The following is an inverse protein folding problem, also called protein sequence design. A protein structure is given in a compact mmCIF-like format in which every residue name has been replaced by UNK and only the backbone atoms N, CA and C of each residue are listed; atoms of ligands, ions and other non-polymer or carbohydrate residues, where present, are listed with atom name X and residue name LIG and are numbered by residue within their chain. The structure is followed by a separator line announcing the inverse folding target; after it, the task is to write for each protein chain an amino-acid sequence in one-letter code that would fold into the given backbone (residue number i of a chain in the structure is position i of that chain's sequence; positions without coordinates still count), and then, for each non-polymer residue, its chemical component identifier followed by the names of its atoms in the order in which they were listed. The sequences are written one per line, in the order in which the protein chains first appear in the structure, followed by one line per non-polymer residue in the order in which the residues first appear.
data_IF_247732196486
#
_entry.id   IF_247732196486
#
_cell.length_a   1.000
_cell.length_b   1.000
_cell.length_c   1.000
_cell.angle_alpha   90.00
_cell.angle_beta   90.00
_cell.angle_gamma   90.00
#
_symmetry.space_group_name_H-M   'P 1'
#
loop_
_entity.id
_entity.type
_entity.pdbx_description
1 polymer ?
#
# COMPACT_ATOMS: atom_id res chain seq x y z
N UNK A 1 26.66 -18.31 4.82
CA UNK A 1 26.44 -18.98 3.48
C UNK A 1 24.90 -19.17 3.20
N UNK A 2 23.64 -19.13 4.26
CA UNK A 2 22.28 -19.05 3.91
C UNK A 2 21.62 -18.21 3.13
N UNK A 3 22.76 -16.44 3.47
CA UNK A 3 21.96 -15.34 3.10
C UNK A 3 22.33 -15.29 1.55
N UNK A 4 23.37 -15.54 1.52
CA UNK A 4 24.28 -15.39 -0.35
C UNK A 4 23.15 -16.41 -1.21
N UNK A 5 22.68 -18.04 -0.83
CA UNK A 5 21.94 -18.84 -1.26
C UNK A 5 20.87 -18.68 -1.71
N UNK A 6 20.11 -17.37 -0.45
CA UNK A 6 18.53 -16.87 -0.51
C UNK A 6 18.72 -15.63 -1.63
N UNK A 7 19.73 -14.76 -1.43
CA UNK A 7 19.95 -13.70 -2.70
C UNK A 7 19.71 -14.29 -4.05
N UNK A 8 20.76 -15.63 -4.37
CA UNK A 8 20.82 -16.26 -5.72
C UNK A 8 19.65 -16.39 -5.91
N UNK A 9 19.02 -17.75 -4.63
CA UNK A 9 17.86 -18.12 -5.69
C UNK A 9 16.59 -17.15 -5.92
N UNK A 10 16.79 -15.62 -5.07
CA UNK A 10 15.61 -14.81 -5.13
C UNK A 10 15.73 -14.62 -7.09
N UNK A 11 16.82 -14.74 -7.69
CA UNK A 11 17.44 -13.92 -8.99
C UNK A 11 16.52 -15.41 -9.71
N UNK A 12 17.07 -16.41 -9.77
CA UNK A 12 17.04 -17.87 -10.22
C UNK A 12 15.32 -18.01 -10.16
N UNK A 13 14.62 -17.95 -8.67
CA UNK A 13 12.94 -18.20 -9.03
C UNK A 13 12.19 -16.79 -9.75
N UNK A 14 13.44 -15.55 -9.65
CA UNK A 14 12.46 -14.17 -11.44
C UNK A 14 12.84 -15.23 -12.50
N UNK A 15 13.96 -15.89 -13.08
CA UNK A 15 13.98 -16.28 -13.99
C UNK A 15 13.34 -17.40 -14.59
N UNK A 16 13.29 -18.82 -13.77
CA UNK A 16 12.68 -19.84 -13.57
C UNK A 16 11.57 -20.28 -12.60
N UNK A 17 10.73 -19.15 -12.37
CA UNK A 17 9.75 -19.34 -11.17
C UNK A 17 8.98 -20.87 -10.86
N UNK A 18 9.34 -22.08 -11.65
CA UNK A 18 9.21 -23.29 -11.87
C UNK A 18 9.75 -24.80 -10.83
N UNK A 19 10.88 -24.04 -11.00
CA UNK A 19 12.17 -25.00 -10.30
C UNK A 19 11.94 -25.00 -8.58
N UNK A 20 11.25 -24.41 -7.95
CA UNK A 20 10.86 -24.68 -6.97
C UNK A 20 9.84 -24.38 -6.49
N UNK A 21 8.35 -24.53 -7.26
CA UNK A 21 7.31 -24.29 -7.07
C UNK A 21 6.59 -25.07 -5.79
N UNK A 22 7.49 -26.34 -5.75
CA UNK A 22 6.53 -27.54 -4.93
C UNK A 22 7.70 -27.04 -3.54
N UNK A 23 8.29 -26.13 -3.38
CA UNK A 23 9.31 -26.50 -2.23
C UNK A 23 9.33 -24.88 -1.25
N UNK A 24 7.76 -24.60 -0.82
CA UNK A 24 7.84 -23.42 -0.32
C UNK A 24 8.26 -23.39 1.14
N UNK A 25 7.46 -24.90 2.09
CA UNK A 25 7.98 -25.02 2.75
C UNK A 25 9.09 -24.20 3.50
N UNK A 26 10.20 -24.52 2.80
CA UNK A 26 11.71 -24.44 2.96
C UNK A 26 12.20 -23.34 3.42
N UNK A 27 11.28 -22.06 2.21
CA UNK A 27 11.62 -21.15 2.69
C UNK A 27 10.35 -20.43 4.10
N UNK A 28 10.22 -21.18 4.80
CA UNK A 28 9.84 -20.47 6.62
C UNK A 28 10.34 -19.98 7.26
N UNK A 29 10.06 -19.12 7.52
CA UNK A 29 11.40 -18.40 9.05
C UNK A 29 11.56 -19.55 9.98
N UNK A 30 12.14 -19.74 10.61
CA UNK A 30 12.84 -19.86 11.78
C UNK A 30 12.65 -19.12 13.07
N UNK A 31 12.27 -19.37 14.06
CA UNK A 31 12.60 -18.42 15.43
C UNK A 31 13.85 -18.09 15.63
N UNK A 32 14.59 -18.74 15.33
CA UNK A 32 16.09 -18.29 15.42
C UNK A 32 17.01 -18.40 14.01
N UNK A 33 16.15 -17.58 13.55
CA UNK A 33 16.41 -16.86 11.70
C UNK A 33 16.64 -15.44 11.63
N UNK A 34 18.01 -15.36 11.99
CA UNK A 34 18.59 -13.79 11.70
C UNK A 34 17.72 -12.81 10.85
N UNK A 35 17.54 -11.76 11.29
CA UNK A 35 16.38 -10.74 10.46
C UNK A 35 16.54 -10.87 8.75
N UNK A 36 17.94 -10.72 8.16
CA UNK A 36 18.30 -10.40 7.09
C UNK A 36 17.60 -11.97 6.82
N UNK A 37 18.12 -13.15 6.82
CA UNK A 37 17.45 -14.19 6.53
C UNK A 37 15.81 -14.04 6.72
N UNK A 38 15.17 -14.25 7.56
CA UNK A 38 13.91 -13.45 7.44
C UNK A 38 13.25 -12.74 6.26
N UNK A 39 13.51 -11.87 6.10
CA UNK A 39 13.41 -10.90 4.97
C UNK A 39 13.64 -11.64 3.67
N UNK A 40 14.86 -12.22 3.15
CA UNK A 40 15.08 -12.90 2.49
C UNK A 40 13.93 -13.77 1.94
N UNK A 41 13.94 -14.52 2.92
CA UNK A 41 12.91 -15.45 2.62
C UNK A 41 11.40 -15.37 2.48
N UNK A 42 10.88 -13.89 3.05
CA UNK A 42 9.27 -13.56 2.78
C UNK A 42 9.45 -13.08 1.73
N UNK A 43 10.53 -12.77 0.94
CA UNK A 43 10.19 -12.49 -0.61
C UNK A 43 9.87 -13.48 -1.65
N UNK A 44 11.01 -14.69 -1.04
CA UNK A 44 10.81 -15.73 -1.51
C UNK A 44 9.77 -16.51 -1.59
N UNK A 45 8.94 -16.47 -0.70
CA UNK A 45 7.58 -17.22 -0.40
C UNK A 45 6.66 -16.11 -1.35
N UNK A 46 6.50 -14.82 -1.00
CA UNK A 46 5.75 -14.33 -1.94
C UNK A 46 5.61 -14.64 -3.55
N UNK A 47 7.03 -14.49 -4.30
CA UNK A 47 7.48 -14.79 -5.57
C UNK A 47 6.86 -16.33 -5.83
N UNK A 48 7.35 -17.76 -4.62
CA UNK A 48 6.29 -18.76 -4.99
C UNK A 48 5.09 -19.11 -5.03
N UNK A 49 4.36 -17.74 -4.15
CA UNK A 49 3.00 -18.09 -3.72
C UNK A 49 2.36 -18.44 -4.85
N UNK A 50 0.94 -19.16 -4.86
CA UNK A 50 0.53 -19.58 -5.86
C UNK A 50 -0.97 -20.09 -5.36
N UNK A 51 -2.04 -20.20 -6.55
CA UNK A 51 -3.40 -20.76 -5.63
C UNK A 51 -3.02 -22.09 -5.27
N UNK A 52 -2.14 -23.46 -5.12
CA UNK A 52 -2.11 -23.99 -4.34
C UNK A 52 -1.48 -24.22 -3.16
N UNK A 53 -0.74 -22.99 -2.79
CA UNK A 53 0.08 -23.18 -1.43
C UNK A 53 -0.40 -21.97 -1.12
N UNK A 54 -1.16 -20.72 -1.61
CA UNK A 54 -1.74 -19.50 -0.64
C UNK A 54 -1.61 -19.76 0.09
N UNK A 55 -2.78 -20.77 1.03
CA UNK A 55 -3.07 -20.69 2.38
C UNK A 55 -2.46 -21.11 3.41
N UNK A 56 -1.83 -21.94 3.04
CA UNK A 56 -0.21 -22.11 3.89
C UNK A 56 0.20 -21.04 4.32
N UNK A 57 0.77 -20.09 3.01
CA UNK A 57 1.33 -19.10 3.29
C UNK A 57 0.60 -18.04 4.22
N UNK A 58 -0.72 -17.48 3.62
CA UNK A 58 -1.42 -17.01 4.58
C UNK A 58 -1.40 -16.93 5.98
N UNK A 59 -0.91 -18.84 6.45
CA UNK A 59 -1.14 -18.44 7.48
C UNK A 59 -0.34 -18.79 8.82
N UNK A 60 0.87 -18.66 7.70
CA UNK A 60 2.41 -18.68 8.25
C UNK A 60 2.80 -17.31 7.95
N UNK A 61 2.17 -15.94 7.23
CA UNK A 61 2.14 -14.85 7.72
C UNK A 61 1.56 -14.00 8.67
N UNK A 62 0.18 -14.50 8.83
CA UNK A 62 0.20 -14.52 10.18
C UNK A 62 0.67 -14.83 11.53
N UNK A 63 1.30 -15.93 11.56
CA UNK A 63 1.87 -15.90 12.36
C UNK A 63 3.22 -15.10 12.37
N UNK A 64 3.66 -14.80 11.66
CA UNK A 64 4.59 -13.52 11.34
C UNK A 64 4.40 -12.34 11.80
N UNK A 65 2.84 -11.50 11.59
CA UNK A 65 2.44 -10.44 12.12
C UNK A 65 2.33 -10.63 13.24
N UNK A 66 2.59 -11.57 14.38
CA UNK A 66 2.10 -11.41 15.95
C UNK A 66 3.86 -11.89 16.37
N UNK A 67 5.05 -11.87 15.57
CA UNK A 67 6.27 -11.90 15.81
C UNK A 67 6.54 -10.39 16.48
N UNK A 68 7.63 -10.12 17.47
CA UNK A 68 7.81 -9.02 18.07
C UNK A 68 9.21 -7.88 17.62
N UNK A 69 9.39 -8.38 16.07
CA UNK A 69 10.13 -7.67 15.47
C UNK A 69 9.46 -6.83 14.74
N UNK A 70 9.52 -5.16 14.79
CA UNK A 70 8.07 -4.61 13.91
C UNK A 70 8.63 -4.36 12.87
N UNK A 71 9.55 -4.83 12.55
CA UNK A 71 9.54 -4.44 10.87
C UNK A 71 9.44 -5.69 10.34
N UNK A 72 10.06 -7.26 10.48
CA UNK A 72 9.54 -8.08 10.15
C UNK A 72 8.30 -8.10 10.33
N UNK A 73 7.10 -8.11 11.28
CA UNK A 73 5.78 -7.67 11.33
C UNK A 73 4.79 -7.07 10.09
N UNK A 74 5.63 -5.35 10.21
CA UNK A 74 4.95 -4.67 8.48
C UNK A 74 5.75 -5.63 7.22
N UNK A 75 6.64 -5.81 7.18
CA UNK A 75 6.89 -6.97 5.87
C UNK A 75 6.11 -8.00 5.52
N UNK A 76 5.77 -8.56 6.64
CA UNK A 76 4.61 -10.18 7.00
C UNK A 76 3.02 -9.39 6.67
N UNK A 77 2.80 -8.12 6.90
CA UNK A 77 1.67 -7.75 6.85
C UNK A 77 1.57 -7.06 4.83
N UNK A 78 2.86 -6.34 4.63
CA UNK A 78 2.60 -6.30 3.40
C UNK A 78 2.80 -7.18 2.46
N UNK A 79 3.22 -8.54 2.93
CA UNK A 79 3.88 -10.08 2.01
C UNK A 79 2.03 -10.30 1.58
N UNK A 80 0.90 -10.12 2.60
CA UNK A 80 -0.06 -10.83 2.71
C UNK A 80 -1.48 -9.75 1.44
N UNK A 81 -0.28 -8.23 1.42
CA UNK A 81 -0.86 -7.49 0.70
C UNK A 81 -0.68 -7.89 -1.21
N UNK A 82 0.91 -7.85 -1.15
CA UNK A 82 1.28 -8.47 -2.59
C UNK A 82 0.71 -9.99 -2.80
N UNK A 83 0.58 -10.78 -1.61
CA UNK A 83 -0.32 -11.89 -2.37
C UNK A 83 -1.74 -11.94 -2.80
N UNK A 84 -2.16 -10.79 -2.01
CA UNK A 84 -3.74 -10.06 -2.80
C UNK A 84 -3.80 -9.83 -4.07
N UNK A 85 -2.67 -8.73 -4.52
CA UNK A 85 -3.03 -8.24 -5.85
C UNK A 85 -2.14 -9.42 -6.51
N UNK A 86 -1.21 -10.40 -6.32
CA UNK A 86 -0.60 -11.28 -7.30
C UNK A 86 -1.87 -12.42 -7.64
N UNK A 87 -2.59 -12.45 -7.25
CA UNK A 87 -3.40 -13.91 -6.76
C UNK A 87 -5.09 -12.88 -6.67
N UNK A 88 -5.48 -12.98 -7.73
CA UNK A 88 -6.73 -12.74 -7.33
C UNK A 88 -8.00 -13.17 -6.95
N UNK A 89 -7.81 -14.71 -7.08
CA UNK A 89 -8.26 -15.91 -6.32
C UNK A 89 -8.34 -15.71 -4.67
N UNK A 90 -7.02 -15.67 -4.20
CA UNK A 90 -6.97 -15.55 -3.02
C UNK A 90 -7.12 -14.00 -1.70
N UNK A 91 -7.35 -13.05 -3.24
CA UNK A 91 -7.67 -11.35 -2.27
C UNK A 91 -8.41 -11.34 -1.42
N UNK A 92 -10.02 -12.02 -1.69
CA UNK A 92 -10.69 -12.16 -0.36
C UNK A 92 -9.75 -12.63 1.33
N UNK A 93 -9.60 -13.84 1.08
CA UNK A 93 -8.77 -14.64 2.16
C UNK A 93 -8.06 -13.82 2.51
N UNK A 94 -6.90 -12.99 1.59
CA UNK A 94 -6.00 -11.81 2.62
C UNK A 94 -6.64 -10.95 3.16
N UNK A 95 -7.91 -10.55 2.42
CA UNK A 95 -8.60 -9.08 3.20
C UNK A 95 -9.42 -9.94 4.82
N UNK A 96 -9.19 -10.51 4.64
CA UNK A 96 -10.48 -11.35 5.64
C UNK A 96 -8.92 -11.19 7.02
N UNK A 97 -8.01 -12.04 6.39
CA UNK A 97 -6.18 -11.96 7.16
C UNK A 97 -5.99 -10.95 7.99
N UNK A 98 -6.25 -9.12 6.51
CA UNK A 98 -5.95 -8.61 7.35
C UNK A 98 -7.17 -7.64 8.37
N UNK A 99 -7.88 -7.89 8.48
CA UNK A 99 -9.04 -7.65 9.16
C UNK A 99 -8.65 -8.04 10.53
N UNK A 100 -9.02 -9.77 10.72
CA UNK A 100 -8.56 -10.22 11.97
C UNK A 100 -7.23 -9.71 12.51
N UNK A 101 -6.28 -9.53 11.81
CA UNK A 101 -5.18 -8.22 12.09
C UNK A 101 -5.08 -6.65 12.45
N UNK A 102 -6.18 -6.17 12.04
CA UNK A 102 -6.70 -4.99 13.01
C UNK A 102 -7.25 -5.32 13.70
N UNK A 103 -8.24 -6.31 14.24
CA UNK A 103 -8.96 -6.36 15.23
C UNK A 103 -7.99 -7.18 16.28
N UNK A 104 -6.53 -7.40 16.17
CA UNK A 104 -5.96 -7.41 17.43
C UNK A 104 -5.33 -6.24 17.82
N UNK A 105 -5.82 -5.06 17.42
CA UNK A 105 -5.86 -3.29 18.10
C UNK A 105 -4.11 -3.39 18.53
N UNK A 106 -2.74 -3.61 17.73
CA UNK A 106 -1.96 -3.40 17.65
C UNK A 106 -1.51 -2.38 16.74
N UNK A 107 -1.71 -1.10 17.14
CA UNK A 107 -1.35 0.21 16.59
C UNK A 107 -0.37 0.27 14.83
N UNK A 108 1.07 -0.38 15.01
CA UNK A 108 1.43 -0.31 13.69
C UNK A 108 1.56 -1.50 13.23
N UNK A 109 0.54 -2.84 13.10
CA UNK A 109 -0.20 -3.89 12.84
C UNK A 109 -1.60 -3.12 11.66
N UNK A 110 -2.16 -1.79 12.88
CA UNK A 110 -3.53 -1.43 11.66
C UNK A 110 -3.31 -0.91 10.98
N UNK A 111 -1.90 0.12 11.42
CA UNK A 111 -1.69 1.06 10.06
C UNK A 111 -0.90 0.20 8.96
N UNK A 112 -0.10 -0.97 8.96
CA UNK A 112 0.69 -1.39 8.05
C UNK A 112 -0.88 -2.56 6.93
N UNK A 113 -1.68 -2.86 8.18
CA UNK A 113 -3.24 -3.67 7.45
C UNK A 113 -3.50 -2.22 6.57
N UNK A 114 -4.05 -0.70 6.88
CA UNK A 114 -4.68 0.33 6.45
C UNK A 114 -3.95 0.84 5.21
N UNK A 115 -2.41 0.61 4.79
CA UNK A 115 -2.08 0.93 4.01
C UNK A 115 -2.22 0.11 2.55
N UNK A 116 -1.79 -1.49 3.16
CA UNK A 116 -1.89 -2.91 2.39
C UNK A 116 -3.59 -3.00 1.62
N UNK A 117 -4.31 -2.54 2.96
CA UNK A 117 -6.08 -2.90 2.27
C UNK A 117 -6.46 -1.44 1.21
N UNK A 118 -5.75 -0.52 1.16
CA UNK A 118 -5.55 0.54 0.17
C UNK A 118 -5.21 0.45 -0.99
N UNK A 119 -4.23 -0.78 -1.19
CA UNK A 119 -3.61 -0.95 -2.67
C UNK A 119 -4.61 -2.38 -2.94
N UNK A 120 -4.96 -2.78 -2.58
CA UNK A 120 -5.84 -4.33 -2.56
C UNK A 120 -7.23 -3.25 -3.32
N UNK A 121 -7.70 -2.04 -2.79
CA UNK A 121 -9.07 -1.43 -3.37
C UNK A 121 -8.18 -0.53 -4.76
N UNK A 122 -7.30 -0.38 -4.63
CA UNK A 122 -7.09 0.08 -6.00
C UNK A 122 -6.33 -1.25 -6.99
N UNK A 123 -6.65 -2.26 -6.66
CA UNK A 123 -6.22 -3.22 -7.62
C UNK A 123 -7.99 -3.53 -7.98
N UNK A 124 -8.59 -4.02 -6.86
CA UNK A 124 -10.26 -4.35 -6.70
C UNK A 124 -10.71 -3.70 -6.40
N UNK A 125 -11.25 -2.56 -6.64
CA UNK A 125 -12.26 -1.15 -6.91
C UNK A 125 -13.78 -1.76 -6.67
N UNK A 126 -14.32 -1.67 -6.00
CA UNK A 126 -16.08 -1.89 -5.81
C UNK A 126 -16.22 -3.06 -4.86
N UNK A 127 -15.60 -4.06 -5.02
CA UNK A 127 -15.51 -5.35 -4.43
C UNK A 127 -15.86 -5.86 -3.19
N UNK A 128 -15.08 -5.17 -2.14
CA UNK A 128 -14.67 -5.20 -1.06
C UNK A 128 -15.38 -4.06 -0.07
N UNK A 129 -16.31 -3.05 -0.03
CA UNK A 129 -16.90 -2.04 0.43
C UNK A 129 -17.08 -2.39 1.92
N UNK A 130 -17.64 -3.50 1.99
CA UNK A 130 -18.30 -3.61 3.32
C UNK A 130 -17.10 -3.77 4.39
N UNK A 131 -15.78 -3.42 4.43
CA UNK A 131 -15.16 -3.74 5.27
C UNK A 131 -14.50 -2.16 5.71
N UNK A 132 -14.95 -1.35 5.10
CA UNK A 132 -15.04 0.50 4.91
C UNK A 132 -15.22 0.80 6.36
N UNK A 133 -16.35 0.15 7.02
CA UNK A 133 -16.83 0.62 8.91
C UNK A 133 -16.32 0.16 9.65
N UNK A 134 -15.42 -1.01 9.65
CA UNK A 134 -14.38 -1.27 9.94
C UNK A 134 -13.00 -0.68 10.07
N UNK A 135 -12.41 -0.27 9.06
CA UNK A 135 -11.81 0.79 8.89
C UNK A 135 -11.85 1.74 9.22
N UNK A 136 -13.24 2.39 9.81
CA UNK A 136 -13.05 4.08 10.05
C UNK A 136 -13.08 3.58 11.77
N UNK A 137 -13.97 2.72 12.56
CA UNK A 137 -14.05 2.79 13.56
C UNK A 137 -12.33 2.80 14.17
N UNK A 138 -11.12 2.64 13.79
CA UNK A 138 -9.68 2.25 14.01
C UNK A 138 -8.89 3.76 13.37
N UNK A 139 -9.84 4.62 13.16
CA UNK A 139 -9.16 6.07 12.58
C UNK A 139 -8.26 6.79 14.10
N UNK A 140 -8.74 6.40 15.06
CA UNK A 140 -8.04 6.94 16.06
C UNK A 140 -6.01 6.74 16.25
N UNK A 141 -6.36 5.27 15.90
CA UNK A 141 -4.87 4.62 16.29
C UNK A 141 -3.87 4.96 14.70
N UNK A 142 -4.60 6.06 13.84
CA UNK A 142 -3.32 6.31 12.77
C UNK A 142 -2.64 7.67 13.23
N UNK A 143 -1.28 7.23 13.69
CA UNK A 143 -0.36 8.45 13.84
C UNK A 143 0.85 8.59 12.67
N UNK A 144 0.88 7.61 11.87
CA UNK A 144 1.87 8.00 10.80
C UNK A 144 1.05 7.76 9.25
N UNK A 145 2.30 8.84 8.92
CA UNK A 145 1.54 10.06 7.37
C UNK A 145 1.07 9.26 6.00
N UNK A 146 1.60 7.70 5.96
CA UNK A 146 1.32 6.64 5.37
C UNK A 146 -0.13 5.88 5.40
N UNK A 147 -0.40 5.88 6.87
CA UNK A 147 -1.41 5.26 7.28
C UNK A 147 -2.68 6.55 7.00
N UNK A 148 -2.52 7.31 7.45
CA UNK A 148 -3.53 8.51 7.40
C UNK A 148 -3.59 8.94 6.15
N UNK A 149 -2.85 9.29 5.50
CA UNK A 149 -2.72 8.99 3.66
C UNK A 149 -3.70 8.10 3.06
N UNK A 150 -3.41 7.26 3.48
CA UNK A 150 -3.98 5.67 2.92
C UNK A 150 -5.23 6.10 3.60
N UNK A 151 -5.52 6.43 4.74
CA UNK A 151 -7.29 6.44 4.69
C UNK A 151 -7.59 6.77 4.55
N UNK A 152 -7.55 8.52 4.23
CA UNK A 152 -7.83 9.53 3.98
C UNK A 152 -8.76 9.28 2.27
N UNK A 153 -7.11 8.59 1.67
CA UNK A 153 -7.60 8.43 0.43
C UNK A 153 -8.53 7.03 -0.40
N UNK A 154 -9.32 6.41 1.00
CA UNK A 154 -10.37 5.55 1.24
C UNK A 154 -11.56 5.99 1.35
N UNK A 155 -11.70 7.11 2.13
CA UNK A 155 -12.89 7.95 2.28
C UNK A 155 -12.90 9.02 1.27
N UNK A 156 -12.22 9.35 0.57
CA UNK A 156 -12.22 10.23 -0.23
C UNK A 156 -12.99 9.29 -1.79
N UNK A 157 -11.99 8.40 -1.97
CA UNK A 157 -12.30 7.40 -3.15
C UNK A 157 -13.59 6.82 -2.57
N UNK A 158 -14.18 5.92 -1.67
CA UNK A 158 -15.76 5.56 -1.37
C UNK A 158 -16.17 6.45 -0.76
N UNK A 159 -16.22 8.11 -0.90
CA UNK A 159 -17.36 8.89 0.21
C UNK A 159 -18.56 8.73 -0.16
N UNK A 160 -19.15 7.93 -1.40
CA UNK A 160 -20.56 7.90 -1.73
C UNK A 160 -21.20 6.78 -0.73
N UNK A 161 -20.13 5.90 -0.15
CA UNK A 161 -20.66 5.13 0.30
C UNK A 161 -20.86 5.40 1.92
N UNK A 162 -19.72 6.02 2.48
CA UNK A 162 -19.44 6.45 4.01
C UNK A 162 -20.43 7.59 4.13
N UNK A 163 -21.62 7.57 4.97
CA UNK A 163 -22.78 8.34 5.45
C UNK A 163 -21.59 9.35 6.13
N UNK A 164 -21.00 9.48 6.60
CA UNK A 164 -20.32 10.43 7.46
C UNK A 164 -18.94 10.98 7.64
N UNK A 165 -19.01 10.66 5.95
CA UNK A 165 -17.48 10.93 5.32
C UNK A 165 -16.87 12.25 5.02
N UNK A 166 -17.93 13.46 5.37
CA UNK A 166 -17.75 14.99 5.79
C UNK A 166 -17.01 14.81 6.76
N UNK A 167 -17.61 14.42 7.85
CA UNK A 167 -17.33 14.22 9.26
C UNK A 167 -15.77 14.04 9.76
N UNK A 168 -15.61 12.84 9.18
CA UNK A 168 -14.33 11.97 9.09
C UNK A 168 -13.12 12.92 8.78
N UNK A 169 -13.64 13.91 7.44
CA UNK A 169 -12.87 14.51 6.98
C UNK A 169 -12.54 15.49 7.20
N UNK A 170 -13.45 16.14 8.03
CA UNK A 170 -13.07 17.22 9.22
C UNK A 170 -12.02 17.44 9.95
N UNK A 171 -12.59 16.22 10.87
CA UNK A 171 -11.20 15.82 11.85
C UNK A 171 -10.01 15.66 11.23
N UNK A 172 -9.91 15.19 10.01
CA UNK A 172 -8.48 15.50 9.39
C UNK A 172 -8.07 17.18 9.84
N UNK A 173 -9.12 17.55 8.39
CA UNK A 173 -8.19 18.62 8.33
C UNK A 173 -8.01 20.27 9.49
N UNK A 174 -8.46 19.55 10.65
CA UNK A 174 -8.74 20.77 12.05
C UNK A 174 -7.04 20.57 12.17
N UNK A 175 -6.51 19.81 11.78
CA UNK A 175 -4.82 19.69 12.15
C UNK A 175 -4.08 19.56 10.82
N UNK A 176 -4.50 20.32 9.92
CA UNK A 176 -4.17 20.37 8.41
C UNK A 176 -2.34 20.70 8.13
N UNK A 177 -2.10 21.62 8.76
CA UNK A 177 -0.74 22.46 9.28
C UNK A 177 0.36 21.80 9.68
N UNK A 178 -0.31 21.05 10.43
CA UNK A 178 0.53 20.03 11.15
C UNK A 178 1.23 18.51 11.04
N UNK A 179 0.40 18.29 9.48
CA UNK A 179 0.33 17.37 9.13
C UNK A 179 1.58 17.45 7.85
N UNK A 180 2.01 16.18 7.62
CA UNK A 180 3.27 16.00 6.79
C UNK A 180 2.42 16.69 5.44
N UNK A 181 3.15 17.19 3.94
CA UNK A 181 3.10 17.79 3.03
C UNK A 181 2.41 16.68 2.09
N UNK A 182 2.75 15.23 2.43
CA UNK A 182 1.87 14.16 1.30
C UNK A 182 0.45 13.73 1.68
N UNK A 183 0.35 14.07 3.28
CA UNK A 183 -1.37 14.22 3.96
C UNK A 183 -2.22 15.42 3.61
N UNK A 184 -1.12 16.19 3.39
CA UNK A 184 -2.16 17.21 2.78
C UNK A 184 -2.71 17.50 1.82
N UNK A 185 -1.67 17.10 0.48
CA UNK A 185 -2.06 16.75 -0.71
C UNK A 185 -3.31 15.26 -0.83
N UNK A 186 -3.25 14.62 0.62
CA UNK A 186 -4.50 13.50 0.21
C UNK A 186 -5.32 14.01 0.58
N UNK A 187 -5.84 15.00 1.87
CA UNK A 187 -6.62 15.62 2.43
C UNK A 187 -7.26 17.13 1.28
N UNK A 188 -6.44 17.55 0.59
CA UNK A 188 -7.08 18.02 -0.39
C UNK A 188 -7.88 17.10 -1.99
N UNK A 189 -7.07 16.35 -2.03
CA UNK A 189 -7.77 15.90 -3.24
C UNK A 189 -9.17 15.08 -2.46
N UNK A 190 -9.28 14.16 -1.41
CA UNK A 190 -10.15 13.91 -0.71
C UNK A 190 -11.49 14.64 -0.57
N UNK A 191 -11.56 15.63 0.21
CA UNK A 191 -12.29 16.94 0.00
C UNK A 191 -12.62 16.94 -1.37
N UNK A 192 -11.68 17.37 -2.10
CA UNK A 192 -12.32 17.68 -3.48
C UNK A 192 -13.32 17.01 -4.46
N UNK A 193 -12.52 15.06 -4.32
CA UNK A 193 -13.75 14.07 -4.43
C UNK A 193 -15.14 14.22 -3.93
N UNK A 194 -15.00 14.04 -2.50
CA UNK A 194 -16.04 14.36 -1.76
C UNK A 194 -17.27 15.42 -2.08
N UNK A 195 -16.54 16.84 -2.53
CA UNK A 195 -17.16 17.77 -2.99
C UNK A 195 -17.89 17.43 -4.22
N UNK A 196 -17.38 16.74 -5.38
CA UNK A 196 -17.52 16.90 -6.78
C UNK A 196 -18.74 15.48 -6.60
N UNK A 197 -18.77 14.99 -5.33
CA UNK A 197 -19.98 13.41 -5.22
C UNK A 197 -21.15 14.67 -4.82
N UNK A 198 -20.90 14.89 -3.47
CA UNK A 198 -22.47 15.57 -2.31
C UNK A 198 -21.87 17.31 -2.48
N UNK A 199 -22.24 17.86 -3.71
CA UNK A 199 -21.68 19.38 -3.52
C UNK A 199 -22.40 20.28 -3.11
N UNK A 200 -23.63 19.91 -2.27
CA UNK A 200 -24.77 20.56 -1.48
C UNK A 200 -23.99 20.98 -0.01
N UNK A 201 -23.76 19.72 0.39
CA UNK A 201 -23.42 19.51 1.71
C UNK A 201 -22.06 20.23 2.27
N UNK A 202 -21.36 19.47 1.28
CA UNK A 202 -19.45 19.99 1.62
C UNK A 202 -18.66 21.66 0.41
N UNK A 203 -19.87 22.32 0.43
CA UNK A 203 -18.83 23.54 -0.10
C UNK A 203 -18.42 24.09 0.61
N UNK A 204 -19.12 24.43 1.78
CA UNK A 204 -18.04 25.35 3.12
C UNK A 204 -16.36 24.71 3.16
N UNK A 205 -16.09 23.19 3.57
CA UNK A 205 -15.14 22.08 3.95
C UNK A 205 -14.50 22.50 2.55
N UNK A 206 -14.89 22.49 0.91
CA UNK A 206 -13.70 22.48 -0.23
C UNK A 206 -13.32 24.14 -0.19
N UNK A 207 -13.92 25.26 -0.04
CA UNK A 207 -13.65 26.51 0.37
C UNK A 207 -12.46 26.75 1.50
N UNK A 208 -12.50 26.25 2.32
CA UNK A 208 -11.47 26.30 3.68
C UNK A 208 -10.48 25.76 2.98
N UNK A 209 -10.38 24.15 2.45
CA UNK A 209 -9.04 23.40 2.45
C UNK A 209 -8.40 23.67 1.46
N UNK A 210 -9.20 24.60 0.09
CA UNK A 210 -8.63 25.12 -0.68
C UNK A 210 -7.93 26.30 -0.23
N UNK A 211 -8.82 27.53 0.64
CA UNK A 211 -7.76 28.25 1.42
C UNK A 211 -6.97 27.85 1.65
N UNK A 212 -6.32 27.07 2.93
CA UNK A 212 -5.33 26.99 3.36
C UNK A 212 -4.43 26.12 2.79
N UNK A 213 -5.09 25.18 1.34
CA UNK A 213 -3.83 24.95 0.47
C UNK A 213 -3.04 26.08 -0.39
N UNK A 214 -3.73 27.42 -0.42
CA UNK A 214 -3.30 28.02 -1.66
C UNK A 214 -2.71 29.36 -0.72
N UNK A 215 -3.45 29.93 0.06
CA UNK A 215 -2.74 31.27 0.58
C UNK A 215 -1.77 30.32 1.84
N UNK A 216 -2.74 29.82 2.53
CA UNK A 216 -2.06 29.42 3.93
C UNK A 216 -0.14 28.57 4.36
N UNK A 217 -0.41 27.54 3.09
CA UNK A 217 0.49 27.06 2.67
C UNK A 217 1.77 27.28 2.06
N UNK A 218 3.03 27.56 2.49
CA UNK A 218 4.19 27.59 2.03
C UNK A 218 4.40 26.61 1.30
N UNK A 219 4.01 25.57 0.72
CA UNK A 219 4.37 24.20 -0.31
C UNK A 219 3.95 24.44 -1.39
N UNK A 220 4.96 24.87 -2.71
CA UNK A 220 4.87 24.86 -3.96
C UNK A 220 3.85 23.90 -4.83
N UNK A 221 3.86 22.82 -4.31
CA UNK A 221 3.24 21.95 -5.19
C UNK A 221 1.49 21.85 -4.36
N UNK A 222 1.76 21.62 -2.80
CA UNK A 222 0.38 22.16 -2.30
C UNK A 222 -0.55 23.39 -3.48
N UNK A 223 0.19 24.47 -3.45
CA UNK A 223 -0.19 25.84 -3.46
C UNK A 223 -0.84 25.42 -5.34
N UNK A 224 0.19 24.62 -5.91
CA UNK A 224 -0.29 24.71 -7.38
C UNK A 224 -1.21 23.83 -7.45
N UNK A 225 -1.03 22.46 -6.78
CA UNK A 225 -2.57 21.48 -7.16
C UNK A 225 -4.04 22.37 -6.26
N UNK A 226 -3.89 23.10 -5.29
CA UNK A 226 -4.84 23.69 -4.90
C UNK A 226 -5.42 25.13 -5.51
N UNK A 227 -4.48 25.50 -6.18
CA UNK A 227 -4.99 26.76 -7.69
C UNK A 227 -5.75 25.42 -8.81
N UNK A 228 -5.13 24.28 -9.05
CA UNK A 228 -5.52 24.08 -10.24
C UNK A 228 -6.77 23.52 -9.69
N UNK A 229 -6.89 22.84 -8.57
CA UNK A 229 -8.45 22.74 -8.08
C UNK A 229 -9.50 23.33 -8.01
N UNK A 230 -9.18 24.76 -7.77
CA UNK A 230 -9.65 25.76 -7.38
C UNK A 230 -10.26 26.26 -8.80
N UNK A 231 -9.34 26.51 -9.73
CA UNK A 231 -9.95 26.96 -11.33
C UNK A 231 -10.38 25.89 -11.78
N UNK A 232 -9.93 24.84 -11.78
CA UNK A 232 -11.39 23.35 -12.26
C UNK A 232 -12.35 23.98 -11.74
N UNK A 233 -12.90 23.40 -10.25
CA UNK A 233 -14.22 23.92 -9.86
C UNK A 233 -14.70 24.90 -10.28
N UNK A 234 -14.28 26.22 -10.49
CA UNK A 234 -14.86 27.18 -10.87
C UNK A 234 -15.02 27.77 -12.40
N UNK A 235 -14.41 27.03 -13.17
CA UNK A 235 -14.63 27.42 -14.10
C UNK A 235 -15.67 26.12 -15.17
N UNK A 236 -15.68 24.85 -14.66
CA UNK A 236 -16.25 23.62 -15.28
C UNK A 236 -16.41 22.99 -14.10
N UNK A 237 -17.47 22.78 -13.10
CA UNK A 237 -17.79 21.77 -12.61
C UNK A 237 -17.75 20.18 -13.16
N UNK A 238 -18.40 20.24 -14.06
CA UNK A 238 -18.48 18.95 -14.81
C UNK A 238 -17.50 18.24 -15.43
N UNK A 239 -16.36 19.62 -16.02
CA UNK A 239 -15.10 18.98 -16.59
C UNK A 239 -14.03 18.17 -15.73
N UNK A 240 -14.48 18.89 -14.17
CA UNK A 240 -14.19 18.53 -12.65
C UNK A 240 -14.15 17.18 -12.59
N UNK A 241 -15.21 16.52 -13.24
CA UNK A 241 -15.91 15.51 -12.53
C UNK A 241 -15.15 14.40 -13.18
N UNK A 242 -14.92 14.43 -14.49
CA UNK A 242 -14.84 13.93 -15.57
C UNK A 242 -12.79 13.93 -15.77
N UNK A 243 -12.41 15.26 -15.28
CA UNK A 243 -11.22 14.92 -14.54
C UNK A 243 -10.95 14.13 -13.51
N UNK A 244 -11.20 14.21 -12.63
CA UNK A 244 -10.82 13.94 -10.91
C UNK A 244 -11.47 12.98 -10.53
N UNK A 245 -12.76 12.51 -11.14
CA UNK A 245 -13.26 11.05 -10.93
C UNK A 245 -13.37 10.08 -11.99
N UNK A 246 -12.39 10.43 -13.43
CA UNK A 246 -11.65 9.30 -13.95
C UNK A 246 -11.27 7.92 -13.48
N UNK A 247 -12.22 7.16 -14.35
CA UNK A 247 -11.33 5.64 -14.34
C UNK A 247 -9.86 5.89 -14.12
N UNK A 248 -9.15 5.09 -12.69
CA UNK A 248 -8.23 4.86 -13.10
C UNK A 248 -7.45 3.91 -13.44
N UNK A 249 -6.23 3.38 -14.51
CA UNK A 249 -5.80 2.20 -14.35
C UNK A 249 -5.48 1.39 -13.36
N UNK A 250 -5.41 -0.12 -12.96
CA UNK A 250 -5.35 -0.90 -12.53
C UNK A 250 -4.05 -0.67 -11.68
N UNK A 251 -3.34 -1.07 -11.04
CA UNK A 251 -1.86 -0.98 -10.43
C UNK A 251 -1.48 -2.49 -10.60
N UNK A 252 -0.40 -2.95 -10.79
CA UNK A 252 0.41 -4.31 -10.84
C UNK A 252 1.25 -3.99 -9.71
N UNK A 253 1.63 -5.20 -9.39
CA UNK A 253 3.23 -5.66 -8.03
C UNK A 253 4.26 -5.49 -8.85
N UNK A 254 4.71 -4.53 -9.14
CA UNK A 254 6.13 -4.88 -10.20
C UNK A 254 7.26 -4.49 -9.29
N UNK A 255 7.11 -4.23 -7.96
CA UNK A 255 7.83 -3.52 -7.02
C UNK A 255 8.80 -4.27 -6.35
N UNK A 256 9.63 -5.46 -6.70
CA UNK A 256 10.48 -6.12 -6.63
C UNK A 256 10.69 -7.45 -8.32
N UNK A 257 10.28 -7.47 -9.09
CA UNK A 257 10.78 -7.50 -10.34
C UNK A 257 12.35 -6.98 -11.13
N UNK A 258 12.63 -7.38 -10.97
CA UNK A 258 14.29 -6.88 -12.14
C UNK A 258 13.54 -6.91 -13.31
N UNK A 259 14.16 -5.59 -14.09
CA UNK A 259 14.11 -5.66 -15.30
C UNK A 259 14.64 -6.65 -16.29
N UNK A 260 13.87 -7.35 -17.11
CA UNK A 260 14.34 -8.73 -17.52
C UNK A 260 16.35 -8.80 -18.24
N UNK A 261 16.32 -7.35 -19.18
CA UNK A 261 17.77 -7.32 -19.02
C UNK A 261 18.54 -6.87 -17.87
N UNK A 262 18.59 -6.77 -16.87
CA UNK A 262 19.22 -6.51 -15.96
C UNK A 262 19.33 -7.81 -15.20
N UNK A 263 17.92 -8.73 -15.04
CA UNK A 263 17.94 -9.84 -14.58
C UNK A 263 18.98 -11.06 -15.30
N UNK A 264 18.81 -10.54 -16.83
CA UNK A 264 19.66 -12.09 -17.23
C UNK A 264 21.30 -11.50 -17.30
N UNK A 265 21.85 -10.17 -17.15
CA UNK A 265 23.24 -9.71 -16.81
C UNK A 265 23.59 -10.76 -15.27
N UNK A 266 22.55 -10.19 -14.22
CA UNK A 266 22.76 -10.65 -12.78
C UNK A 266 23.26 -12.23 -13.00
N UNK A 267 22.17 -13.01 -13.77
CA UNK A 267 22.13 -14.49 -13.98
C UNK A 267 23.55 -15.28 -14.12
N UNK A 268 24.44 -14.27 -15.10
CA UNK A 268 25.81 -14.85 -15.30
C UNK A 268 26.65 -14.48 -14.40
N UNK A 269 26.16 -13.79 -13.26
CA UNK A 269 26.91 -13.03 -11.93
C UNK A 269 26.49 -13.79 -10.73
N UNK A 270 25.91 -15.08 -10.58
CA UNK A 270 25.91 -16.32 -9.60
C UNK A 270 26.74 -16.34 -8.73
N UNK A 271 27.00 -16.25 -7.65
CA UNK A 271 27.96 -16.47 -6.75
C UNK A 271 28.87 -14.96 -6.62
N UNK A 272 28.36 -13.96 -7.01
CA UNK A 272 29.77 -13.03 -6.88
C UNK A 272 28.83 -12.24 -6.00
N UNK A 273 29.49 -10.65 -5.42
CA UNK A 273 28.67 -9.43 -4.89
C UNK A 273 28.06 -9.05 -6.25
N UNK A 274 27.65 -9.35 -7.49
CA UNK A 274 26.74 -8.13 -7.97
C UNK A 274 25.23 -9.16 -7.51
N UNK A 275 25.29 -10.82 -7.87
CA UNK A 275 24.04 -11.42 -6.81
C UNK A 275 23.57 -11.14 -5.87
N UNK A 276 24.27 -10.59 -4.66
CA UNK A 276 24.21 -10.49 -3.74
C UNK A 276 23.25 -8.95 -3.12
N UNK A 277 23.79 -8.34 -4.05
CA UNK A 277 24.06 -6.88 -4.07
C UNK A 277 22.14 -6.45 -5.16
N UNK A 278 21.88 -7.55 -5.90
CA UNK A 278 21.04 -7.36 -7.12
C UNK A 278 21.57 -6.25 -8.00
N UNK A 279 22.80 -5.51 -8.15
CA UNK A 279 22.91 -4.65 -8.94
C UNK A 279 23.89 -5.17 -10.21
N UNK A 280 23.74 -4.29 -11.24
CA UNK A 280 25.32 -4.91 -12.06
C UNK A 280 26.60 -4.48 -11.59
N UNK A 281 27.30 -5.06 -12.04
CA UNK A 281 29.04 -4.53 -11.40
C UNK A 281 29.34 -3.37 -11.73
N UNK A 282 28.65 -2.56 -13.04
CA UNK A 282 29.03 -1.50 -13.32
C UNK A 282 28.90 -0.44 -12.13
N UNK A 283 28.15 -0.71 -11.43
CA UNK A 283 27.19 0.60 -10.03
C UNK A 283 28.14 0.23 -8.95
N UNK A 284 28.84 -0.44 -8.90
CA UNK A 284 29.24 -0.23 -7.65
C UNK A 284 31.28 -1.08 -7.69
N UNK A 285 31.84 -0.57 -8.96
CA UNK A 285 33.18 -0.89 -9.95
C UNK A 285 33.58 0.67 -10.03
#
# INVERSE_FOLDING_TARGET
IQYVALRNINLIVQKRPTILAHEIKVFFSKYNDPIYVKMEKLEIMIKLASERNVDQVLMELKEYATEVDVEFVRRSVRAIGRCAIKLERAAERCINVLLELIQTKVNYVVQEAVIVIKDIFRKFPNRYESIIGTLCENLDTLDEPEAKGSMIWIIGEYAERIDNADELLESFLESFDDETASVQLQMLTATVKLFLKRPAETQKMVQDVLTLATQDSDNPDLRDRGYIYWRLLSTDPEAAKQVVLAEKPNINDDSFTLDPSVLDELITHLSTLASIYHKPPSTFI
#
